data_IF_871951391483
#
_entry.id   IF_871951391483
#
_cell.length_a   1.000
_cell.length_b   1.000
_cell.length_c   1.000
_cell.angle_alpha   90.00
_cell.angle_beta   90.00
_cell.angle_gamma   90.00
#
_symmetry.space_group_name_H-M   'P 1'
#
loop_
_entity.id
_entity.type
_entity.pdbx_description
1 polymer ?
#
# COMPACT_ATOMS: atom_id res chain seq x y z
N UNK A 1 1.64 28.44 -5.36
CA UNK A 1 2.82 27.52 -4.55
C UNK A 1 2.85 27.19 -3.74
N UNK A 2 2.53 27.01 -3.06
CA UNK A 2 1.77 27.12 -1.49
C UNK A 2 1.15 25.52 -1.40
N UNK A 3 -0.55 25.44 -2.24
CA UNK A 3 -0.72 24.17 -2.31
C UNK A 3 -0.27 23.04 -2.96
N UNK A 4 0.64 23.49 -4.09
CA UNK A 4 1.68 22.15 -4.51
C UNK A 4 2.31 21.82 -3.68
N UNK A 5 2.91 22.62 -3.18
CA UNK A 5 4.22 21.84 -2.29
C UNK A 5 3.54 21.10 -1.10
N UNK A 6 2.66 21.66 -0.43
CA UNK A 6 2.06 21.02 0.52
C UNK A 6 1.18 19.75 0.31
N UNK A 7 0.84 19.20 -0.90
CA UNK A 7 0.42 18.04 -1.67
C UNK A 7 1.72 16.98 -1.72
N UNK A 8 2.46 17.60 -2.70
CA UNK A 8 3.81 16.80 -3.19
C UNK A 8 4.51 16.49 -1.21
N UNK A 9 4.13 17.21 -0.43
CA UNK A 9 4.75 16.57 0.96
C UNK A 9 3.79 15.40 1.61
N UNK A 10 2.26 15.70 1.22
CA UNK A 10 1.53 14.55 1.39
C UNK A 10 1.98 12.96 0.75
N UNK A 11 2.21 13.41 -0.48
CA UNK A 11 2.66 12.18 -1.13
C UNK A 11 3.91 11.81 -0.96
N UNK A 12 4.89 12.55 -0.59
CA UNK A 12 6.18 11.60 -0.24
C UNK A 12 6.18 11.19 1.25
N UNK A 13 5.46 11.96 2.13
CA UNK A 13 4.94 10.93 3.41
C UNK A 13 4.48 9.98 3.34
N UNK A 14 3.18 9.42 2.11
CA UNK A 14 2.55 8.36 2.17
C UNK A 14 3.37 7.34 0.99
N UNK A 15 4.15 7.76 0.47
CA UNK A 15 5.23 6.68 -0.44
C UNK A 15 6.38 6.49 0.55
N UNK A 16 7.01 7.17 1.81
CA UNK A 16 7.99 7.08 2.14
C UNK A 16 7.37 5.70 3.57
N UNK A 17 6.26 6.06 3.90
CA UNK A 17 5.32 5.34 5.17
C UNK A 17 5.17 3.75 4.15
N UNK A 18 4.88 3.86 3.22
CA UNK A 18 4.76 2.59 2.94
C UNK A 18 6.25 1.80 1.97
N UNK A 19 6.99 2.53 1.92
CA UNK A 19 8.48 2.01 1.82
C UNK A 19 8.92 1.61 2.63
N UNK A 20 9.37 2.72 4.07
CA UNK A 20 9.87 2.55 5.24
C UNK A 20 9.84 1.40 5.79
N UNK A 21 8.39 1.40 6.69
CA UNK A 21 7.65 0.03 7.01
C UNK A 21 7.53 -1.17 6.43
N UNK A 22 7.50 -1.90 5.44
CA UNK A 22 7.84 -2.92 4.77
C UNK A 22 9.32 -3.12 5.15
N UNK A 23 10.46 -2.14 4.65
CA UNK A 23 11.83 -2.42 4.74
C UNK A 23 11.96 -2.46 6.30
N UNK A 24 11.99 -1.69 7.38
CA UNK A 24 11.97 -2.11 8.64
C UNK A 24 11.18 -3.38 8.98
N UNK A 25 10.13 -4.01 8.64
CA UNK A 25 9.66 -5.20 8.84
C UNK A 25 10.45 -6.29 8.03
N UNK A 26 10.91 -6.38 6.91
CA UNK A 26 12.18 -6.98 6.23
C UNK A 26 13.46 -7.60 7.27
N UNK A 27 13.74 -5.97 7.34
CA UNK A 27 15.16 -5.89 8.17
C UNK A 27 14.67 -6.92 9.83
N UNK A 28 13.34 -6.68 10.47
CA UNK A 28 13.25 -7.45 11.71
C UNK A 28 12.95 -8.83 11.23
N UNK A 29 12.36 -9.32 10.29
CA UNK A 29 12.33 -10.43 9.98
C UNK A 29 13.30 -11.35 9.66
N UNK A 30 14.66 -10.62 9.01
CA UNK A 30 15.98 -11.32 8.52
C UNK A 30 16.59 -11.32 9.70
N UNK A 31 16.99 -10.31 11.19
CA UNK A 31 17.24 -10.51 12.46
C UNK A 31 16.92 -11.55 13.22
N UNK A 32 15.27 -12.18 13.17
CA UNK A 32 14.77 -12.93 13.79
C UNK A 32 15.72 -14.21 13.14
N UNK A 33 15.33 -14.29 12.07
CA UNK A 33 15.97 -15.52 11.18
C UNK A 33 17.26 -15.68 11.31
N UNK A 34 17.99 -14.70 11.45
CA UNK A 34 19.47 -14.97 12.14
C UNK A 34 19.60 -15.64 12.96
N UNK A 35 18.94 -14.61 14.29
CA UNK A 35 19.11 -14.86 15.76
C UNK A 35 18.84 -16.35 16.45
N UNK A 36 17.62 -16.78 15.36
CA UNK A 36 17.11 -18.11 15.87
C UNK A 36 17.24 -19.63 14.91
N UNK A 37 18.33 -18.71 14.31
CA UNK A 37 19.28 -20.02 13.27
C UNK A 37 18.38 -20.50 12.48
N UNK A 38 17.15 -20.34 12.18
CA UNK A 38 16.11 -20.75 11.18
C UNK A 38 15.79 -20.00 9.80
N UNK A 39 15.03 -20.41 8.65
CA UNK A 39 15.24 -19.59 7.69
C UNK A 39 13.91 -18.75 7.78
N UNK A 40 14.04 -17.58 6.59
CA UNK A 40 12.85 -16.20 6.55
C UNK A 40 11.56 -17.25 6.32
N UNK A 41 11.66 -18.46 5.39
CA UNK A 41 10.69 -19.17 5.33
C UNK A 41 9.99 -20.04 6.16
N UNK A 42 10.59 -20.68 7.10
CA UNK A 42 9.99 -21.46 7.92
C UNK A 42 9.51 -20.15 9.18
N UNK A 43 9.54 -19.11 9.23
CA UNK A 43 9.36 -17.61 9.85
C UNK A 43 7.97 -17.73 9.34
N UNK A 44 8.09 -17.74 8.47
CA UNK A 44 6.58 -16.93 7.47
C UNK A 44 5.42 -18.37 7.68
N UNK A 45 5.89 -19.29 7.35
CA UNK A 45 5.33 -20.90 7.65
C UNK A 45 4.65 -20.97 8.07
N UNK A 46 5.46 -21.10 9.42
CA UNK A 46 5.40 -21.71 11.07
C UNK A 46 4.39 -20.69 11.81
N UNK A 47 4.75 -19.10 11.12
CA UNK A 47 3.98 -18.08 12.51
C UNK A 47 2.82 -17.88 11.33
N UNK A 48 1.84 -17.50 11.72
CA UNK A 48 0.50 -16.87 10.71
C UNK A 48 0.60 -15.11 10.96
N UNK A 49 1.06 -14.83 11.96
CA UNK A 49 1.59 -13.53 11.79
C UNK A 49 2.31 -12.81 11.33
N UNK A 50 3.52 -13.33 10.99
CA UNK A 50 4.48 -13.18 9.91
C UNK A 50 4.18 -13.61 9.32
N UNK A 51 3.38 -14.25 8.59
CA UNK A 51 2.63 -14.60 7.08
C UNK A 51 1.54 -13.59 6.92
N UNK A 52 0.72 -12.75 7.64
CA UNK A 52 0.36 -11.79 7.58
C UNK A 52 1.09 -10.38 7.47
N UNK A 53 2.22 -10.25 8.42
CA UNK A 53 2.96 -9.30 8.30
C UNK A 53 3.84 -9.14 6.97
N UNK A 54 3.73 -10.17 6.23
CA UNK A 54 4.61 -10.13 5.02
C UNK A 54 3.99 -9.76 4.13
N UNK A 55 2.72 -10.19 3.47
CA UNK A 55 2.18 -10.13 2.38
C UNK A 55 1.18 -8.39 2.58
N UNK A 56 1.35 -8.05 3.87
CA UNK A 56 0.74 -6.67 3.95
C UNK A 56 1.93 -5.75 3.96
N UNK A 57 3.20 -6.06 4.36
CA UNK A 57 4.19 -4.86 3.37
C UNK A 57 5.01 -5.51 2.15
N UNK A 58 4.32 -6.58 1.49
CA UNK A 58 4.20 -6.44 0.23
C UNK A 58 3.47 -5.68 -0.99
N UNK A 59 2.09 -6.05 -0.11
CA UNK A 59 0.65 -5.01 -0.68
C UNK A 59 1.58 -3.64 -0.72
N UNK A 60 1.70 -3.14 0.40
CA UNK A 60 2.47 -1.44 0.75
C UNK A 60 3.13 -1.73 -0.18
N UNK A 61 4.18 -2.03 -0.22
CA UNK A 61 5.57 -1.74 -1.72
C UNK A 61 4.43 -1.38 -2.94
N UNK A 62 4.15 -2.64 -2.72
CA UNK A 62 3.11 -3.03 -4.18
C UNK A 62 2.44 -1.36 -4.59
N UNK A 63 1.38 -0.68 -3.82
CA UNK A 63 0.53 0.15 -3.46
C UNK A 63 1.70 1.48 -3.94
N UNK A 64 2.65 1.48 -3.03
CA UNK A 64 3.97 2.52 -3.40
C UNK A 64 4.09 3.14 -4.95
N UNK A 65 4.58 1.33 -5.38
CA UNK A 65 5.14 1.47 -6.93
C UNK A 65 3.96 1.94 -7.66
N UNK A 66 2.82 1.50 -7.90
CA UNK A 66 1.28 2.20 -8.40
C UNK A 66 0.99 3.63 -8.18
N UNK A 67 1.39 4.02 -7.20
CA UNK A 67 1.03 5.40 -6.68
C UNK A 67 2.66 6.50 -7.14
N UNK A 68 3.64 5.83 -7.52
CA UNK A 68 4.69 6.53 -7.80
C UNK A 68 4.19 6.29 -9.66
N UNK A 69 4.41 5.60 -10.27
CA UNK A 69 3.72 5.05 -11.64
C UNK A 69 2.64 6.06 -11.87
N UNK A 70 1.86 6.18 -11.34
CA UNK A 70 0.60 6.94 -11.72
C UNK A 70 1.07 8.58 -11.55
N UNK A 71 1.62 8.42 -10.53
CA UNK A 71 2.04 10.38 -10.58
C UNK A 71 2.90 10.61 -11.38
N UNK A 72 3.79 9.76 -11.73
CA UNK A 72 5.03 10.01 -12.84
C UNK A 72 4.63 10.47 -14.07
N UNK A 73 3.72 9.71 -14.52
CA UNK A 73 2.71 10.10 -15.96
C UNK A 73 1.86 11.47 -16.40
N UNK A 74 2.25 12.57 -15.06
CA UNK A 74 1.15 13.76 -14.88
C UNK A 74 1.43 14.86 -14.23
N UNK A 75 1.79 15.92 -14.48
CA UNK A 75 2.04 17.04 -14.04
C UNK A 75 0.96 17.25 -12.96
N UNK A 76 -0.47 17.25 -13.88
CA UNK A 76 -1.26 17.70 -12.98
C UNK A 76 -2.15 16.73 -12.35
N UNK A 77 -2.25 16.96 -11.04
CA UNK A 77 -3.25 15.65 -9.97
C UNK A 77 -4.91 14.86 -11.22
N UNK A 78 -4.46 13.83 -11.52
CA UNK A 78 -5.64 12.90 -12.19
C UNK A 78 -6.80 12.55 -11.45
N UNK A 79 -8.29 12.46 -11.91
CA UNK A 79 -8.90 11.98 -11.45
C UNK A 79 -8.74 10.44 -10.85
N UNK A 80 -7.53 9.45 -11.78
CA UNK A 80 -7.53 8.16 -11.40
C UNK A 80 -6.59 8.42 -10.10
N UNK A 81 -5.65 9.01 -9.82
CA UNK A 81 -4.64 9.01 -8.24
C UNK A 81 -5.93 8.71 -7.09
N UNK A 82 -6.81 9.90 -7.45
CA UNK A 82 -7.83 10.21 -6.18
C UNK A 82 -8.36 8.81 -5.99
N UNK A 83 -8.69 7.97 -6.93
CA UNK A 83 -9.76 6.91 -7.01
C UNK A 83 -8.93 5.68 -6.54
N UNK A 84 -7.44 6.23 -6.84
CA UNK A 84 -6.88 4.69 -6.29
C UNK A 84 -6.27 5.27 -4.84
N UNK A 85 -6.09 6.81 -4.69
CA UNK A 85 -5.88 6.41 -3.17
C UNK A 85 -7.29 6.66 -2.23
N UNK A 86 -8.77 6.50 -2.79
CA UNK A 86 -10.11 6.13 -2.08
C UNK A 86 -9.87 4.61 -1.78
N UNK A 87 -9.72 3.83 -3.06
CA UNK A 87 -9.67 2.65 -3.02
C UNK A 87 -8.56 1.70 -1.72
N UNK A 88 -7.61 2.66 -2.19
CA UNK A 88 -5.86 2.44 -1.28
C UNK A 88 -6.68 2.04 0.58
N UNK A 89 -7.31 3.37 0.74
CA UNK A 89 -7.85 3.94 1.71
C UNK A 89 -9.06 2.71 2.29
N UNK A 90 -9.89 2.22 1.47
CA UNK A 90 -10.74 1.08 1.77
C UNK A 90 -9.92 0.39 2.29
N UNK A 91 -8.69 -0.52 1.73
CA UNK A 91 -8.25 -1.28 1.76
C UNK A 91 -7.04 -1.74 3.18
N UNK A 92 -6.52 -0.07 3.34
CA UNK A 92 -5.64 -0.05 4.14
C UNK A 92 -6.95 -0.24 6.23
N UNK A 93 -7.84 0.28 6.16
CA UNK A 93 -8.94 -0.19 6.70
C UNK A 93 -9.35 -1.53 7.07
N UNK A 94 -9.40 -2.20 6.16
CA UNK A 94 -10.05 -3.15 5.64
C UNK A 94 -8.73 -4.64 6.49
N UNK A 95 -7.40 -3.99 6.60
CA UNK A 95 -6.60 -4.63 6.81
C UNK A 95 -5.87 -4.16 7.73
N UNK A 96 -6.21 -3.56 8.57
CA UNK A 96 -6.27 -2.71 10.14
C UNK A 96 -5.15 -1.89 9.71
N UNK A 97 -4.16 -1.51 9.14
CA UNK A 97 -3.65 0.07 8.77
C UNK A 97 -3.64 0.92 9.01
N UNK A 98 -4.73 1.38 9.95
CA UNK A 98 -5.27 2.51 10.47
C UNK A 98 -4.43 3.60 9.97
N UNK A 99 -3.10 3.85 10.21
CA UNK A 99 -2.12 4.86 10.06
C UNK A 99 -1.82 4.96 8.45
N UNK A 100 -1.79 4.08 7.47
CA UNK A 100 -1.85 4.14 6.20
C UNK A 100 -3.26 4.52 5.61
N UNK A 101 -4.81 3.89 6.22
CA UNK A 101 -5.60 5.07 5.81
C UNK A 101 -5.71 6.24 5.97
N UNK A 102 -5.34 7.09 7.53
CA UNK A 102 -5.50 8.31 7.51
C UNK A 102 -4.51 9.59 6.95
N UNK A 103 -3.23 8.41 6.04
CA UNK A 103 -2.74 9.19 5.23
C UNK A 103 -3.38 8.72 3.73
N UNK A 104 -3.67 8.25 3.54
CA UNK A 104 -4.49 8.43 2.40
C UNK A 104 -5.84 9.27 2.29
N UNK A 105 -6.68 8.66 3.29
CA UNK A 105 -7.41 10.24 3.40
C UNK A 105 -6.85 11.73 3.16
N UNK A 106 -5.90 11.90 4.22
CA UNK A 106 -5.24 12.81 4.18
C UNK A 106 -4.76 13.62 3.17
N UNK A 107 -4.13 12.59 2.24
CA UNK A 107 -3.82 12.93 0.75
C UNK A 107 -4.98 13.19 -0.31
N UNK A 108 -5.89 12.57 -0.44
CA UNK A 108 -7.15 12.21 -0.99
C UNK A 108 -7.98 13.55 -0.84
N UNK A 109 -8.43 13.67 0.66
CA UNK A 109 -8.90 14.80 0.77
C UNK A 109 -8.73 16.43 -0.31
N UNK A 110 -7.81 16.73 -0.06
CA UNK A 110 -6.83 17.91 -0.27
C UNK A 110 -7.52 18.10 -2.45
N UNK A 111 -7.09 16.87 -2.81
CA UNK A 111 -7.33 16.59 -4.36
C UNK A 111 -8.60 17.32 -5.15
N UNK A 112 -8.35 18.62 -5.71
CA UNK A 112 -9.23 19.34 -6.82
C UNK A 112 -8.82 18.11 -7.73
N UNK A 113 -9.88 16.71 -8.43
CA UNK A 113 -10.02 16.28 -9.64
C UNK A 113 -10.22 17.12 -10.39
N UNK A 114 -9.03 17.83 -11.10
CA UNK A 114 -9.39 18.39 -12.53
C UNK A 114 -10.02 17.21 -13.60
N UNK A 115 -11.06 17.04 -14.32
CA UNK A 115 -11.49 16.36 -15.27
C UNK A 115 -10.70 16.40 -16.81
N UNK A 116 -9.58 15.68 -16.48
CA UNK A 116 -8.29 15.46 -17.49
C UNK A 116 -8.67 14.26 -17.70
N UNK A 117 -8.79 13.51 -19.48
CA UNK A 117 -8.56 12.68 -19.73
C UNK A 117 -7.64 11.35 -19.54
N UNK A 118 -7.66 10.71 -18.35
CA UNK A 118 -6.12 9.73 -18.02
C UNK A 118 -6.24 8.99 -19.61
N UNK A 119 -4.61 8.58 -19.72
CA UNK A 119 -4.26 7.92 -20.53
C UNK A 119 -4.43 6.32 -20.63
N UNK A 120 -4.58 5.79 -21.94
CA UNK A 120 -4.96 4.17 -21.34
C UNK A 120 -4.11 3.50 -20.91
N UNK A 121 -2.69 3.78 -20.36
CA UNK A 121 -1.40 3.55 -19.68
C UNK A 121 -1.59 3.47 -18.21
N UNK A 122 -2.35 4.92 -17.52
CA UNK A 122 -3.09 4.84 -16.39
C UNK A 122 -4.16 3.96 -15.82
N UNK A 123 -4.79 4.03 -17.01
CA UNK A 123 -6.34 2.97 -16.96
C UNK A 123 -5.57 1.56 -16.64
N UNK A 124 -4.78 1.38 -17.43
CA UNK A 124 -4.03 0.14 -17.66
C UNK A 124 -3.51 -0.59 -16.06
N UNK A 125 -2.84 0.45 -15.54
CA UNK A 125 -2.13 0.13 -14.02
C UNK A 125 -3.00 -0.02 -13.58
N UNK A 126 -3.71 1.15 -13.29
CA UNK A 126 -4.94 1.24 -12.33
C UNK A 126 -5.59 -0.07 -11.87
N UNK A 127 -6.45 -0.34 -13.16
CA UNK A 127 -7.21 -1.85 -13.03
C UNK A 127 -6.39 -2.85 -12.87
N UNK A 128 -5.17 -3.02 -13.51
CA UNK A 128 -4.17 -3.78 -12.47
C UNK A 128 -3.77 -3.76 -11.39
N UNK A 129 -3.56 -2.92 -10.74
CA UNK A 129 -3.78 -2.64 -9.44
C UNK A 129 -4.71 -2.78 -8.40
N UNK A 130 -5.96 -2.55 -8.87
CA UNK A 130 -7.14 -2.63 -8.48
C UNK A 130 -7.53 -4.29 -8.10
N UNK A 131 -7.04 -4.75 -9.12
CA UNK A 131 -7.37 -6.39 -9.65
C UNK A 131 -6.31 -7.04 -8.54
N UNK A 132 -4.96 -7.03 -8.31
CA UNK A 132 -3.75 -7.36 -7.71
C UNK A 132 -3.93 -7.24 -6.04
N UNK A 133 -4.36 -6.29 -5.72
CA UNK A 133 -4.66 -5.73 -4.30
C UNK A 133 -5.83 -6.01 -3.97
N UNK A 134 -6.95 -6.08 -4.21
CA UNK A 134 -8.10 -6.62 -4.21
C UNK A 134 -8.01 -8.34 -3.62
N UNK A 135 -6.95 -9.27 -4.43
CA UNK A 135 -7.03 -10.27 -4.27
C UNK A 135 -5.99 -10.85 -3.37
N UNK A 136 -4.64 -9.87 -3.19
CA UNK A 136 -3.77 -9.47 -2.18
C UNK A 136 -4.53 -9.68 -0.79
N UNK A 137 -5.59 -8.85 -0.82
CA UNK A 137 -6.45 -8.24 0.39
C UNK A 137 -7.04 -9.71 1.15
N UNK A 138 -8.08 -10.26 -0.40
CA UNK A 138 -9.03 -11.22 -0.10
C UNK A 138 -8.28 -12.51 0.63
N UNK A 139 -6.78 -12.72 0.15
CA UNK A 139 -5.75 -13.59 0.90
C UNK A 139 -5.23 -13.78 2.66
N UNK A 140 -5.27 -11.99 2.58
CA UNK A 140 -5.04 -11.64 3.86
C UNK A 140 -5.73 -11.91 5.11
N UNK A 141 -7.80 -11.53 4.34
CA UNK A 141 -8.66 -11.68 5.62
C UNK A 141 -9.13 -13.06 5.70
N UNK A 142 -9.01 -13.88 4.52
CA UNK A 142 -8.76 -15.19 4.52
C UNK A 142 -7.91 -16.02 5.68
N UNK A 143 -6.74 -15.50 5.69
CA UNK A 143 -5.82 -16.11 6.53
C UNK A 143 -6.05 -15.42 8.35
N UNK A 144 -6.55 -13.98 8.20
CA UNK A 144 -6.54 -13.54 9.71
C UNK A 144 -7.80 -14.10 10.03
N UNK A 145 -9.00 -14.54 9.51
CA UNK A 145 -10.71 -15.25 9.92
C UNK A 145 -10.24 -16.43 10.33
N UNK A 146 -9.60 -17.06 9.33
CA UNK A 146 -8.88 -18.32 10.04
C UNK A 146 -8.12 -18.97 11.84
N UNK A 147 -7.37 -17.52 11.99
CA UNK A 147 -6.36 -17.12 12.95
C UNK A 147 -6.94 -17.10 13.74
N UNK A 148 -8.55 -15.89 13.83
CA UNK A 148 -9.05 -15.83 14.86
C UNK A 148 -10.58 -17.01 15.65
N UNK A 149 -10.24 -17.90 14.67
CA UNK A 149 -11.49 -19.37 15.02
C UNK A 149 -10.48 -20.39 15.45
N UNK A 150 -9.64 -20.13 15.91
CA UNK A 150 -8.90 -20.95 17.22
C UNK A 150 -8.22 -20.74 18.05
#
# INVERSE_FOLDING_TARGET
>A
MIALRSMNVKRNLLLGYWIVLPVLFYFYLFLVSFNQHVTIQQLILQIPGFTLAFLLSFLMLFQAACLYLIGAQNEKKSLIEKRFLTFSLFQQILTGNIIGAALCYFYSRNMFAEKQTASRNEKFIFCFAIGFISLISVVVIVIATRLKGV
#
